data_IF_396373328555
#
_entry.id   IF_396373328555
#
_cell.length_a   1.000
_cell.length_b   1.000
_cell.length_c   1.000
_cell.angle_alpha   90.00
_cell.angle_beta   90.00
_cell.angle_gamma   90.00
#
_symmetry.space_group_name_H-M   'P 1'
#
loop_
_entity.id
_entity.type
_entity.pdbx_description
1 polymer ?
#
# COMPACT_ATOMS: atom_id res chain seq x y z
N UNK A 1 -13.93 11.58 32.66
CA UNK A 1 -13.09 10.52 32.90
C UNK A 1 -12.64 9.98 31.79
N UNK A 2 -11.00 10.31 31.07
CA UNK A 2 -10.95 9.60 30.32
C UNK A 2 -10.39 8.17 31.13
N UNK A 3 -11.10 7.13 30.50
CA UNK A 3 -10.31 6.05 30.55
C UNK A 3 -9.22 5.58 30.12
N UNK A 4 -8.52 5.32 31.55
CA UNK A 4 -6.97 4.82 30.86
C UNK A 4 -7.07 3.45 30.00
N UNK A 5 -6.04 3.66 28.54
CA UNK A 5 -5.41 2.74 27.82
C UNK A 5 -5.58 0.77 27.95
N UNK A 6 -5.21 1.41 29.31
CA UNK A 6 -4.54 -0.25 30.14
C UNK A 6 -6.40 -0.47 30.35
N UNK A 7 -6.96 0.52 30.40
CA UNK A 7 -8.48 -0.33 30.95
C UNK A 7 -9.15 -0.67 29.54
N UNK A 8 -8.97 -0.09 28.49
CA UNK A 8 -9.42 -0.85 27.38
C UNK A 8 -8.94 -2.45 26.81
N UNK A 9 -7.36 -1.88 26.88
CA UNK A 9 -6.98 -3.22 26.56
C UNK A 9 -7.35 -4.45 27.56
N UNK A 10 -7.53 -4.76 29.09
CA UNK A 10 -8.26 -5.43 29.76
C UNK A 10 -9.28 -5.75 29.27
N UNK A 11 -10.16 -4.99 28.63
CA UNK A 11 -11.63 -4.96 28.11
C UNK A 11 -12.14 -5.57 27.13
N UNK A 12 -10.96 -5.30 25.93
CA UNK A 12 -10.63 -5.82 25.09
C UNK A 12 -10.79 -7.31 25.37
N UNK A 13 -9.60 -7.60 26.01
CA UNK A 13 -8.97 -9.23 25.93
C UNK A 13 -10.62 -9.78 26.90
N UNK A 14 -11.54 -9.53 27.93
CA UNK A 14 -12.45 -10.15 28.04
C UNK A 14 -13.35 -10.19 26.98
N UNK A 15 -13.60 -8.97 25.66
CA UNK A 15 -14.56 -9.28 24.61
C UNK A 15 -14.67 -10.37 24.03
N UNK A 16 -12.85 -10.93 23.77
CA UNK A 16 -12.37 -11.26 22.63
C UNK A 16 -12.75 -12.72 23.62
N UNK A 17 -12.28 -13.12 24.55
CA UNK A 17 -12.70 -14.48 25.56
C UNK A 17 -13.81 -14.70 25.78
N UNK A 18 -14.80 -13.91 25.86
CA UNK A 18 -16.88 -13.50 26.32
C UNK A 18 -17.63 -13.83 24.79
N UNK A 19 -16.31 -13.79 23.70
CA UNK A 19 -17.07 -13.92 21.79
C UNK A 19 -17.59 -12.66 21.69
N UNK A 20 -17.66 -11.63 22.49
CA UNK A 20 -18.85 -10.09 21.85
C UNK A 20 -17.60 -9.32 20.55
N UNK A 21 -17.91 -9.85 19.63
CA UNK A 21 -17.06 -9.41 18.52
C UNK A 21 -17.40 -7.96 18.29
N UNK A 22 -18.28 -7.61 18.32
CA UNK A 22 -18.61 -5.81 17.99
C UNK A 22 -18.56 -4.83 19.11
N UNK A 23 -17.97 -5.33 20.71
CA UNK A 23 -17.53 -4.67 21.38
C UNK A 23 -16.53 -4.55 21.64
N UNK A 24 -15.41 -5.78 20.77
CA UNK A 24 -13.74 -6.06 20.82
C UNK A 24 -13.39 -4.96 19.65
N UNK A 25 -14.20 -4.94 18.46
CA UNK A 25 -14.44 -3.59 17.40
C UNK A 25 -14.11 -2.98 17.54
N UNK A 26 -15.44 -1.91 18.65
CA UNK A 26 -15.76 -1.10 18.87
C UNK A 26 -13.94 0.01 19.94
N UNK A 27 -13.80 -1.28 20.78
CA UNK A 27 -12.96 -0.95 21.84
C UNK A 27 -11.05 -0.79 20.81
N UNK A 28 -11.17 -1.91 20.02
CA UNK A 28 -10.07 -1.63 19.05
C UNK A 28 -10.05 -0.89 18.55
N UNK A 29 -10.49 -0.37 17.59
CA UNK A 29 -10.30 0.67 16.85
C UNK A 29 -10.38 2.23 17.64
N UNK A 30 -11.09 2.02 19.13
CA UNK A 30 -10.74 3.34 20.02
C UNK A 30 -9.28 3.11 21.01
N UNK A 31 -8.39 2.26 20.76
CA UNK A 31 -7.30 1.96 21.27
C UNK A 31 -6.55 2.49 20.48
N UNK A 32 -6.59 1.65 18.67
CA UNK A 32 -5.59 2.36 17.65
C UNK A 32 -5.79 4.03 17.37
N UNK A 33 -7.00 4.50 17.88
CA UNK A 33 -7.47 5.80 17.74
C UNK A 33 -6.30 6.44 18.40
N UNK A 34 -6.22 6.15 19.94
CA UNK A 34 -5.76 7.14 20.96
C UNK A 34 -3.93 7.48 21.08
N UNK A 35 -3.35 6.26 19.38
CA UNK A 35 -2.03 6.63 19.53
C UNK A 35 -1.17 5.40 19.71
N UNK A 36 -0.29 4.80 18.88
CA UNK A 36 1.18 4.85 18.56
C UNK A 36 1.74 3.54 19.16
N UNK A 37 0.89 2.58 20.40
CA UNK A 37 1.78 1.88 20.99
C UNK A 37 1.13 0.31 20.45
N UNK A 38 2.24 -0.68 20.26
CA UNK A 38 2.15 -2.06 20.32
C UNK A 38 0.68 -2.25 21.16
N UNK A 39 -0.43 -2.74 21.03
CA UNK A 39 -1.06 -3.25 21.28
C UNK A 39 -0.81 -4.60 22.26
N UNK A 40 -0.65 -4.50 23.99
CA UNK A 40 -0.05 -6.10 24.79
C UNK A 40 -1.57 -7.08 23.79
N UNK A 41 -1.91 -7.24 23.24
CA UNK A 41 -2.51 -7.88 22.22
C UNK A 41 -1.59 -9.44 21.50
N UNK A 42 -1.89 -10.68 21.85
CA UNK A 42 -1.25 -11.54 20.77
C UNK A 42 -2.10 -11.27 19.29
N UNK A 43 -1.71 -10.58 17.85
CA UNK A 43 -2.42 -10.66 16.82
C UNK A 43 -2.98 -11.77 16.06
N UNK A 44 -2.72 -12.73 16.65
CA UNK A 44 -2.91 -14.33 16.46
C UNK A 44 -4.25 -14.21 17.18
N UNK A 45 -4.33 -14.56 18.27
CA UNK A 45 -5.27 -14.35 19.01
C UNK A 45 -6.46 -13.57 18.53
N UNK A 46 -6.05 -12.18 18.13
CA UNK A 46 -6.59 -11.07 17.77
C UNK A 46 -7.73 -11.47 16.36
N UNK A 47 -6.83 -11.86 15.25
CA UNK A 47 -7.43 -12.32 14.05
C UNK A 47 -7.98 -13.41 14.48
N UNK A 48 -7.67 -14.46 15.16
CA UNK A 48 -8.77 -15.68 15.12
C UNK A 48 -9.77 -14.93 15.81
N UNK A 49 -10.69 -14.54 16.87
CA UNK A 49 -11.58 -13.83 17.48
C UNK A 49 -12.60 -13.13 16.58
N UNK A 50 -11.57 -12.18 15.52
CA UNK A 50 -11.77 -10.93 14.91
C UNK A 50 -12.56 -11.71 13.83
N UNK A 51 -12.23 -13.43 13.54
CA UNK A 51 -12.65 -13.90 12.09
C UNK A 51 -13.90 -14.87 12.29
N UNK A 52 -14.57 -14.49 13.93
CA UNK A 52 -15.57 -15.01 14.20
C UNK A 52 -17.06 -14.01 13.98
N UNK A 53 -16.92 -13.03 13.68
CA UNK A 53 -17.69 -12.38 13.12
C UNK A 53 -17.92 -12.06 11.52
N UNK A 54 -18.97 -11.96 11.13
CA UNK A 54 -19.52 -11.53 9.66
C UNK A 54 -18.00 -10.37 9.24
N UNK A 55 -17.29 -10.54 8.53
CA UNK A 55 -15.86 -10.30 7.90
C UNK A 55 -16.12 -8.64 7.32
N UNK A 56 -17.74 -8.24 7.39
CA UNK A 56 -18.17 -7.03 6.77
C UNK A 56 -18.29 -6.07 7.83
N UNK A 57 -18.75 -6.72 8.46
CA UNK A 57 -18.97 -5.62 10.17
C UNK A 57 -17.39 -4.90 10.67
N UNK A 58 -16.77 -6.52 10.57
CA UNK A 58 -15.27 -5.66 10.93
C UNK A 58 -14.95 -4.68 10.12
N UNK A 59 -14.78 -4.54 8.53
CA UNK A 59 -14.03 -3.24 8.15
C UNK A 59 -14.70 -1.86 8.41
N UNK A 60 -16.07 -1.49 8.57
CA UNK A 60 -16.32 -0.49 9.14
C UNK A 60 -15.52 0.00 10.72
N UNK A 61 -15.23 -0.65 11.13
CA UNK A 61 -14.32 -0.52 12.61
C UNK A 61 -13.12 -0.63 12.03
N UNK A 62 -12.38 -1.22 11.34
CA UNK A 62 -10.72 -1.07 10.85
C UNK A 62 -10.71 0.34 9.95
N UNK A 63 -11.36 0.49 9.03
CA UNK A 63 -11.32 1.32 7.88
C UNK A 63 -10.53 2.83 8.71
N UNK A 64 -10.87 3.19 9.53
CA UNK A 64 -10.19 4.73 10.03
C UNK A 64 -8.44 4.72 10.81
N UNK A 65 -8.53 3.19 11.15
CA UNK A 65 -7.08 2.50 11.33
C UNK A 65 -6.33 1.50 10.58
N UNK A 66 -6.80 1.35 9.58
CA UNK A 66 -6.52 0.38 8.28
C UNK A 66 -4.83 0.77 8.21
N UNK A 67 -4.50 1.95 8.27
CA UNK A 67 -3.27 2.50 7.75
C UNK A 67 -2.27 2.54 9.28
N UNK A 68 -2.68 2.09 10.76
CA UNK A 68 -1.78 2.23 11.63
C UNK A 68 -0.64 1.51 11.51
N UNK A 69 0.60 1.07 11.58
CA UNK A 69 1.62 0.24 11.70
C UNK A 69 1.59 -0.77 12.55
N UNK A 70 0.87 -0.98 13.47
CA UNK A 70 0.18 -2.27 14.25
C UNK A 70 -0.48 -2.96 13.29
N UNK A 71 -1.58 -2.78 13.00
CA UNK A 71 -2.33 -3.23 11.36
C UNK A 71 -1.99 -3.66 10.36
N UNK A 72 -1.16 -3.10 9.89
CA UNK A 72 0.10 -3.58 8.77
C UNK A 72 1.29 -4.94 9.02
N UNK A 73 2.04 -4.37 10.46
CA UNK A 73 3.33 -4.99 10.61
C UNK A 73 2.65 -6.23 11.46
N UNK A 74 1.54 -6.25 12.26
CA UNK A 74 1.00 -7.33 13.12
C UNK A 74 -0.36 -8.00 12.67
N UNK A 75 -1.07 -7.07 12.49
CA UNK A 75 -2.75 -8.09 12.48
C UNK A 75 -2.99 -8.38 10.95
N UNK A 76 -2.32 -7.58 9.54
CA UNK A 76 -2.41 -8.32 8.58
C UNK A 76 -1.46 -10.15 8.26
N UNK A 77 -0.37 -9.87 8.76
CA UNK A 77 0.39 -11.03 9.02
C UNK A 77 -0.51 -12.08 9.32
N UNK A 78 -1.03 -11.77 10.78
CA UNK A 78 -1.56 -12.63 11.78
C UNK A 78 -2.98 -13.04 10.65
N UNK A 79 -3.60 -12.39 9.93
CA UNK A 79 -4.90 -12.95 9.64
C UNK A 79 -4.76 -13.62 7.93
N UNK A 80 -3.29 -13.55 7.42
CA UNK A 80 -2.95 -14.09 6.44
C UNK A 80 -2.39 -15.58 6.60
N UNK A 81 -2.32 -16.00 7.93
CA UNK A 81 -1.59 -16.71 8.84
C UNK A 81 -3.28 -17.71 9.47
N UNK A 82 -4.08 -16.98 9.49
CA UNK A 82 -5.64 -17.57 10.29
C UNK A 82 -6.03 -18.64 9.09
N UNK A 83 -6.43 -19.58 9.45
CA UNK A 83 -7.47 -20.56 9.28
C UNK A 83 -8.73 -20.40 9.00
N UNK A 84 -9.10 -19.01 9.61
CA UNK A 84 -10.89 -19.31 9.78
C UNK A 84 -11.34 -18.26 8.64
N UNK A 85 -12.72 -18.80 8.35
CA UNK A 85 -13.71 -18.27 7.23
C UNK A 85 -13.98 -16.75 7.31
N UNK A 86 -13.52 -16.44 6.45
CA UNK A 86 -13.21 -14.99 5.76
C UNK A 86 -11.89 -14.34 5.99
N UNK A 87 -10.92 -14.88 6.73
CA UNK A 87 -9.58 -14.00 7.31
C UNK A 87 -8.63 -13.99 5.93
N UNK A 88 -9.02 -14.09 4.69
CA UNK A 88 -8.76 -13.87 3.53
C UNK A 88 -9.30 -13.19 2.63
N UNK A 89 -10.49 -12.88 2.63
CA UNK A 89 -11.44 -11.34 2.44
C UNK A 89 -11.01 -10.50 3.28
N UNK A 90 -10.64 -10.63 4.52
CA UNK A 90 -11.03 -9.47 5.98
C UNK A 90 -9.13 -8.99 5.46
N UNK A 91 -7.74 -9.66 5.09
CA UNK A 91 -6.80 -9.40 4.76
C UNK A 91 -6.93 -8.55 3.35
N UNK A 92 -7.17 -9.18 2.30
CA UNK A 92 -7.82 -8.48 1.17
C UNK A 92 -8.45 -6.65 1.04
N UNK A 93 -9.21 -6.91 1.74
CA UNK A 93 -10.17 -5.73 1.95
C UNK A 93 -9.06 -4.52 3.04
N UNK A 94 -8.98 -5.15 4.09
CA UNK A 94 -8.04 -4.43 4.96
C UNK A 94 -6.61 -3.94 3.88
N UNK A 95 -6.10 -4.98 3.31
CA UNK A 95 -5.12 -4.28 1.98
C UNK A 95 -5.78 -3.10 1.12
N UNK A 96 -6.61 -3.37 1.04
CA UNK A 96 -7.07 -2.35 -0.27
C UNK A 96 -7.40 -0.66 0.89
N UNK A 97 -8.12 -0.88 2.00
CA UNK A 97 -8.37 0.04 2.44
C UNK A 97 -7.23 1.10 3.27
N UNK A 98 -5.71 0.37 3.19
CA UNK A 98 -4.82 0.72 3.86
C UNK A 98 -3.86 1.06 2.51
N UNK A 99 -4.60 0.86 1.03
CA UNK A 99 -3.76 1.58 -0.17
C UNK A 99 -4.27 3.06 -0.44
N UNK A 100 -5.67 2.87 0.24
CA UNK A 100 -6.64 4.44 -0.51
C UNK A 100 -6.25 5.55 0.41
N UNK A 101 -5.68 6.57 0.37
CA UNK A 101 -5.64 7.78 1.10
C UNK A 101 -6.68 8.46 0.65
N UNK A 102 -6.94 9.49 2.22
CA UNK A 102 -7.89 10.54 2.14
C UNK A 102 -7.32 11.83 2.08
N UNK A 103 -7.28 12.79 1.44
CA UNK A 103 -7.49 14.34 1.52
C UNK A 103 -8.57 14.90 2.69
N UNK A 104 -8.32 15.44 3.54
CA UNK A 104 -8.90 16.03 4.65
C UNK A 104 -9.07 17.43 4.68
N UNK A 105 -10.01 18.26 4.60
CA UNK A 105 -9.84 19.99 4.67
C UNK A 105 -10.94 20.06 5.14
N UNK A 106 -10.48 20.88 6.57
CA UNK A 106 -12.11 21.64 7.69
C UNK A 106 -12.71 20.57 8.17
N UNK A 107 -11.99 19.03 8.53
CA UNK A 107 -13.10 18.22 8.81
C UNK A 107 -13.62 17.09 7.61
N UNK A 108 -13.94 17.62 6.34
CA UNK A 108 -14.41 17.03 5.62
C UNK A 108 -13.37 16.34 4.63
N UNK A 109 -13.62 15.24 4.27
CA UNK A 109 -12.84 14.16 3.19
C UNK A 109 -13.09 14.79 1.74
N UNK A 110 -12.26 15.63 1.01
CA UNK A 110 -12.53 16.32 -0.22
C UNK A 110 -12.28 15.34 -1.75
N UNK A 111 -11.13 14.51 -1.19
CA UNK A 111 -11.28 13.51 -2.25
C UNK A 111 -10.08 12.01 -1.46
N UNK A 112 -10.70 11.12 -1.89
CA UNK A 112 -10.03 9.66 -1.99
C UNK A 112 -8.80 9.71 -3.03
N UNK A 113 -7.83 8.21 -2.52
CA UNK A 113 -6.75 8.82 -3.78
C UNK A 113 -5.91 7.39 -2.91
N UNK A 114 -5.59 6.43 -4.23
CA UNK A 114 -4.60 5.31 -4.31
C UNK A 114 -3.81 5.51 -5.60
N UNK A 115 -2.96 4.78 -5.61
CA UNK A 115 -1.99 4.45 -6.70
C UNK A 115 -1.11 3.14 -6.54
N UNK A 116 -1.30 3.45 -8.20
CA UNK A 116 -0.35 1.82 -8.37
C UNK A 116 1.22 2.41 -8.79
N UNK A 117 1.86 1.70 -9.82
CA UNK A 117 2.98 1.67 -11.04
C UNK A 117 2.70 3.00 -11.64
N UNK A 118 1.64 2.72 -12.49
CA UNK A 118 1.49 3.62 -13.56
C UNK A 118 0.48 4.50 -13.83
N UNK A 119 -0.13 4.64 -12.71
CA UNK A 119 -1.39 5.51 -12.79
C UNK A 119 -1.44 5.93 -10.99
N UNK A 120 -2.27 7.05 -11.26
CA UNK A 120 -2.84 7.58 -9.84
C UNK A 120 -4.77 7.58 -10.16
N UNK A 121 -5.30 7.04 -8.71
CA UNK A 121 -6.89 7.12 -8.97
C UNK A 121 -7.10 8.37 -8.00
N UNK A 122 -8.23 9.28 -8.08
CA UNK A 122 -8.91 9.95 -7.25
C UNK A 122 -10.13 9.73 -7.06
N UNK A 123 -10.97 9.70 -6.07
CA UNK A 123 -12.69 9.56 -6.24
C UNK A 123 -13.08 10.45 -4.83
N UNK A 124 -13.88 11.06 -5.85
CA UNK A 124 -14.45 12.48 -5.71
C UNK A 124 -16.15 11.79 -5.13
N UNK A 125 -17.12 12.13 -3.96
CA UNK A 125 -18.46 11.95 -3.51
C UNK A 125 -18.70 13.18 -3.75
N UNK A 126 -19.47 13.29 -5.37
CA UNK A 126 -20.37 14.76 -5.67
C UNK A 126 -21.60 14.67 -4.86
N UNK A 127 -22.16 16.01 -4.91
CA UNK A 127 -23.83 16.49 -4.45
C UNK A 127 -24.46 15.55 -4.97
N UNK A 128 -25.58 14.85 -4.76
CA UNK A 128 -26.61 14.10 -4.36
C UNK A 128 -27.11 14.75 -5.91
N UNK A 129 -27.90 13.79 -6.79
CA UNK A 129 -28.06 14.01 -8.53
C UNK A 129 -27.42 15.22 -9.10
N UNK A 130 -25.86 15.34 -9.20
CA UNK A 130 -25.10 15.70 -10.18
C UNK A 130 -24.70 14.36 -10.97
N UNK A 131 -25.02 14.36 -12.42
CA UNK A 131 -24.67 13.46 -13.27
C UNK A 131 -23.76 14.36 -14.30
N UNK A 132 -23.16 13.59 -15.25
CA UNK A 132 -22.03 13.62 -15.75
C UNK A 132 -22.20 14.90 -16.56
N UNK A 133 -23.20 15.35 -17.38
CA UNK A 133 -23.54 15.91 -17.76
C UNK A 133 -23.18 17.64 -16.69
N UNK A 134 -23.25 17.61 -15.51
CA UNK A 134 -23.07 18.80 -14.68
C UNK A 134 -21.87 19.02 -14.87
N UNK A 135 -21.19 18.17 -14.77
CA UNK A 135 -19.48 18.10 -14.66
C UNK A 135 -18.31 19.02 -15.47
N UNK A 136 -17.33 19.50 -15.10
CA UNK A 136 -16.93 20.52 -16.04
C UNK A 136 -15.15 19.74 -15.34
N UNK A 137 -14.69 18.77 -15.72
CA UNK A 137 -13.80 18.25 -15.81
C UNK A 137 -12.72 18.08 -16.56
N UNK A 138 -11.38 18.83 -16.64
CA UNK A 138 -10.56 18.62 -17.49
C UNK A 138 -8.31 18.57 -16.33
N UNK A 139 -8.39 17.23 -17.13
CA UNK A 139 -7.03 16.93 -16.98
C UNK A 139 -6.21 17.57 -18.08
N UNK A 140 -5.14 17.71 -17.63
CA UNK A 140 -3.94 18.44 -18.09
C UNK A 140 -2.99 18.00 -17.78
N UNK A 141 -1.39 17.69 -18.51
CA UNK A 141 -0.19 17.13 -18.11
C UNK A 141 0.25 18.09 -16.96
N UNK A 142 0.17 19.03 -16.41
CA UNK A 142 0.77 19.86 -14.84
C UNK A 142 -1.03 20.63 -14.23
N UNK A 143 -2.00 19.99 -14.67
CA UNK A 143 -3.17 20.74 -14.09
C UNK A 143 -4.23 19.53 -13.97
N UNK A 144 -5.06 19.61 -12.82
CA UNK A 144 -6.52 18.70 -12.58
C UNK A 144 -7.29 20.12 -12.15
N UNK A 145 -8.69 20.17 -13.19
CA UNK A 145 -9.74 21.14 -12.56
C UNK A 145 -10.65 19.85 -12.43
N UNK A 146 -11.77 20.19 -11.56
CA UNK A 146 -12.70 19.61 -11.52
C UNK A 146 -13.97 20.04 -10.44
N UNK A 147 -14.90 20.59 -11.35
CA UNK A 147 -15.82 21.16 -10.63
C UNK A 147 -17.24 21.27 -11.67
N UNK A 148 -18.20 21.78 -10.88
CA UNK A 148 -19.69 21.88 -11.56
C UNK A 148 -19.52 22.75 -12.24
N UNK A 149 -20.28 22.84 -13.79
CA UNK A 149 -20.71 23.71 -14.73
C UNK A 149 -21.69 25.11 -13.82
N UNK A 150 -21.07 26.16 -14.23
CA UNK A 150 -21.81 27.48 -13.72
C UNK A 150 -21.57 27.35 -12.19
N UNK A 151 -20.45 27.19 -11.73
CA UNK A 151 -19.73 27.01 -10.10
C UNK A 151 -18.76 27.69 -10.54
N UNK A 152 -17.61 28.21 -9.50
CA UNK A 152 -16.08 28.29 -9.32
C UNK A 152 -15.43 26.38 -9.37
N UNK A 153 -14.61 26.33 -9.62
CA UNK A 153 -14.10 24.85 -10.13
C UNK A 153 -13.90 24.72 -8.14
N UNK A 154 -14.17 22.81 -7.96
CA UNK A 154 -13.86 22.44 -6.74
C UNK A 154 -12.54 21.86 -6.32
N UNK A 155 -12.01 21.34 -7.30
CA UNK A 155 -10.24 21.36 -7.38
C UNK A 155 -9.66 22.18 -8.63
N UNK A 156 -8.56 22.57 -8.32
CA UNK A 156 -8.30 23.58 -9.17
C UNK A 156 -6.50 23.93 -9.47
N UNK A 157 -5.82 22.24 -9.00
CA UNK A 157 -4.23 22.28 -8.80
C UNK A 157 -3.62 21.54 -9.51
N UNK A 158 -2.64 21.48 -9.16
CA UNK A 158 -1.57 20.67 -9.97
C UNK A 158 -1.54 19.03 -9.63
N UNK A 159 -1.39 18.13 -10.65
CA UNK A 159 -1.24 16.59 -10.18
C UNK A 159 0.07 16.93 -9.44
N UNK A 160 0.85 15.51 -8.45
CA UNK A 160 2.23 16.05 -8.08
C UNK A 160 2.59 15.49 -8.90
N UNK A 161 2.89 14.92 -10.27
CA UNK A 161 4.00 14.78 -10.98
C UNK A 161 3.27 15.07 -12.78
N UNK A 162 3.61 14.61 -13.63
CA UNK A 162 3.34 14.83 -15.42
C UNK A 162 2.22 13.92 -15.53
N UNK A 163 1.22 13.69 -15.99
CA UNK A 163 0.25 13.18 -16.04
C UNK A 163 -0.15 13.18 -18.01
N UNK A 164 -0.06 11.75 -18.30
CA UNK A 164 -0.45 11.80 -19.77
C UNK A 164 -1.36 11.79 -20.11
N UNK A 165 -2.24 12.71 -20.81
CA UNK A 165 -3.55 13.52 -20.69
C UNK A 165 -3.74 12.49 -21.90
N UNK A 166 -3.54 11.82 -22.86
CA UNK A 166 -4.92 10.62 -24.01
C UNK A 166 -4.62 9.69 -23.35
N UNK A 167 -4.12 8.81 -22.09
CA UNK A 167 -4.52 7.83 -21.70
C UNK A 167 -5.20 8.27 -19.91
N UNK A 168 -5.44 9.21 -19.70
CA UNK A 168 -5.90 9.59 -18.76
C UNK A 168 -7.81 9.87 -19.01
N UNK A 169 -8.65 9.36 -17.97
CA UNK A 169 -9.91 9.12 -18.08
C UNK A 169 -10.79 9.80 -16.75
N UNK A 170 -12.12 9.90 -16.86
CA UNK A 170 -12.76 10.36 -15.60
C UNK A 170 -14.47 9.27 -15.85
N UNK A 171 -14.80 9.10 -15.19
CA UNK A 171 -16.07 8.53 -15.12
C UNK A 171 -16.67 8.63 -13.67
N UNK A 172 -18.37 8.56 -13.86
CA UNK A 172 -18.90 8.16 -13.13
C UNK A 172 -19.52 6.70 -12.46
N UNK A 173 -19.57 5.93 -11.24
CA UNK A 173 -19.94 4.87 -11.43
C UNK A 173 -20.52 5.01 -9.59
N UNK A 174 -21.77 4.34 -9.96
CA UNK A 174 -22.80 4.45 -8.56
C UNK A 174 -23.11 5.71 -7.32
N UNK A 175 -22.58 7.02 -8.96
CA UNK A 175 -22.61 8.26 -7.96
C UNK A 175 -21.54 8.55 -7.47
N UNK A 176 -20.20 7.93 -7.75
CA UNK A 176 -19.28 8.21 -7.26
C UNK A 176 -18.21 8.92 -8.62
N UNK A 177 -17.16 9.97 -8.52
CA UNK A 177 -16.76 10.40 -9.55
C UNK A 177 -15.46 9.90 -9.38
N UNK A 178 -14.75 9.23 -10.94
CA UNK A 178 -13.68 8.10 -10.48
C UNK A 178 -12.87 8.94 -11.26
N UNK A 179 -11.33 9.64 -11.31
CA UNK A 179 -10.62 10.48 -12.45
C UNK A 179 -9.20 9.46 -12.35
N UNK A 180 -9.16 8.74 -13.17
CA UNK A 180 -7.54 8.07 -13.61
C UNK A 180 -6.61 8.68 -14.76
N UNK A 181 -5.35 9.13 -13.61
CA UNK A 181 -4.58 10.29 -14.26
C UNK A 181 -3.03 8.88 -14.64
N UNK A 182 -2.84 8.81 -15.63
CA UNK A 182 -1.38 7.74 -16.08
C UNK A 182 -0.57 8.97 -15.98
N UNK A 183 0.43 8.58 -15.27
CA UNK A 183 1.47 8.55 -14.54
C UNK A 183 2.83 8.75 -16.02
N UNK A 184 3.17 9.60 -16.34
CA UNK A 184 4.12 10.10 -17.40
C UNK A 184 5.50 9.48 -16.78
N UNK A 185 5.65 9.01 -15.49
CA UNK A 185 6.73 8.66 -15.00
C UNK A 185 6.47 7.60 -14.11
N UNK A 186 6.72 6.29 -15.32
CA UNK A 186 6.26 4.86 -14.72
C UNK A 186 7.26 4.23 -12.96
N UNK A 187 7.04 4.33 -12.32
CA UNK A 187 7.43 3.73 -10.80
C UNK A 187 8.02 5.04 -10.09
N UNK A 188 7.11 6.30 -10.52
CA UNK A 188 7.57 7.34 -9.74
C UNK A 188 6.25 7.17 -8.56
N UNK A 189 6.58 7.60 -7.54
CA UNK A 189 6.09 7.14 -5.87
C UNK A 189 5.43 8.41 -5.95
N UNK A 190 4.40 9.18 -6.15
CA UNK A 190 3.37 10.03 -5.82
C UNK A 190 3.38 10.25 -4.14
N UNK A 191 3.58 11.23 -3.29
CA UNK A 191 3.29 11.77 -2.01
C UNK A 191 2.24 12.06 -1.36
N UNK A 192 1.75 12.82 -3.00
CA UNK A 192 -0.30 13.13 -2.76
C UNK A 192 -0.84 12.65 -3.95
N UNK A 193 -2.12 13.04 -4.23
CA UNK A 193 -2.76 13.21 -5.73
C UNK A 193 -2.46 14.54 -6.10
N UNK A 194 -2.78 15.53 -5.43
CA UNK A 194 -2.44 16.64 -5.61
C UNK A 194 -1.14 17.49 -5.10
N UNK A 195 -0.33 18.29 -5.68
CA UNK A 195 0.34 19.36 -5.01
C UNK A 195 0.05 20.38 -4.35
N UNK A 196 0.58 19.79 -2.21
CA UNK A 196 -0.08 21.04 -1.30
C UNK A 196 -0.93 20.52 -0.55
N UNK A 197 -1.84 19.01 -1.22
CA UNK A 197 -2.83 18.60 -0.53
C UNK A 197 -2.39 17.66 0.85
N UNK A 198 -1.07 17.60 0.92
CA UNK A 198 -0.39 16.82 2.10
C UNK A 198 1.04 16.02 1.88
N UNK A 199 1.57 16.38 2.52
CA UNK A 199 2.92 15.33 2.23
C UNK A 199 3.00 14.09 3.53
N UNK A 200 3.15 13.18 2.43
CA UNK A 200 3.15 11.76 3.27
C UNK A 200 4.59 11.61 4.44
N UNK A 201 3.97 11.08 5.69
CA UNK A 201 5.04 10.99 6.63
C UNK A 201 6.08 9.47 5.84
N UNK A 202 7.47 9.99 6.33
CA UNK A 202 8.15 9.48 5.76
C UNK A 202 8.21 7.56 5.96
N UNK A 203 7.64 7.21 6.66
CA UNK A 203 7.40 5.52 6.91
C UNK A 203 6.02 5.08 5.70
N UNK A 204 5.30 6.49 5.99
CA UNK A 204 3.94 5.73 4.81
C UNK A 204 4.49 5.63 3.62
N UNK A 205 5.53 6.57 3.23
CA UNK A 205 6.17 6.64 2.19
C UNK A 205 7.19 5.63 1.53
N UNK A 206 8.17 4.93 2.81
CA UNK A 206 9.04 3.61 2.84
C UNK A 206 8.00 2.73 2.32
N UNK A 207 6.42 2.63 3.36
CA UNK A 207 5.80 1.54 3.00
C UNK A 207 5.83 1.21 0.97
N UNK A 208 5.26 2.51 0.77
CA UNK A 208 4.36 2.61 -0.71
C UNK A 208 5.62 2.78 -1.38
N UNK A 209 6.89 2.94 -1.09
CA UNK A 209 8.22 2.57 -1.72
C UNK A 209 8.63 1.15 -2.46
N UNK A 210 8.40 0.34 -1.16
CA UNK A 210 8.34 -1.12 -1.02
C UNK A 210 7.03 -1.81 -1.72
N UNK A 211 5.90 -1.19 -1.85
CA UNK A 211 4.64 -1.85 -2.57
C UNK A 211 4.98 -1.63 -4.28
N UNK A 212 5.51 -0.50 -4.51
CA UNK A 212 5.41 0.00 -5.97
C UNK A 212 6.75 -0.46 -6.42
N UNK A 213 7.34 -0.92 -5.36
CA UNK A 213 8.89 -1.99 -6.38
C UNK A 213 8.45 -3.94 -6.02
N UNK A 214 7.51 -4.23 -5.19
CA UNK A 214 7.49 -5.26 -5.38
C UNK A 214 6.39 -5.60 -6.47
N UNK A 215 5.81 -4.63 -6.82
CA UNK A 215 4.65 -4.68 -8.04
C UNK A 215 5.16 -4.54 -9.49
N UNK A 216 6.26 -3.42 -9.84
CA UNK A 216 7.09 -3.63 -10.52
C UNK A 216 7.71 -5.09 -11.07
N UNK A 217 8.25 -5.54 -10.04
CA UNK A 217 9.55 -6.50 -9.90
C UNK A 217 8.69 -8.03 -10.31
N UNK A 218 7.68 -7.79 -9.98
CA UNK A 218 6.09 -9.11 -10.20
C UNK A 218 6.05 -8.64 -11.78
N UNK A 219 5.81 -7.47 -12.42
CA UNK A 219 5.57 -7.29 -13.98
C UNK A 219 7.15 -7.50 -14.54
N UNK A 220 7.97 -7.64 -14.38
CA UNK A 220 9.41 -7.97 -14.92
C UNK A 220 9.84 -9.43 -14.75
N UNK A 221 9.16 -9.75 -14.09
CA UNK A 221 9.52 -11.56 -13.05
C UNK A 221 8.11 -12.06 -13.36
N UNK A 222 7.03 -12.64 -14.80
CA UNK A 222 5.86 -13.33 -14.88
C UNK A 222 5.78 -14.45 -14.26
N UNK A 223 6.89 -15.07 -13.86
CA UNK A 223 7.01 -16.94 -13.55
C UNK A 223 7.48 -17.32 -11.78
N UNK A 224 7.87 -15.66 -10.95
CA UNK A 224 7.78 -16.12 -10.11
C UNK A 224 7.00 -15.22 -9.05
N UNK A 225 6.81 -16.01 -7.85
CA UNK A 225 5.62 -15.63 -6.63
C UNK A 225 6.78 -14.96 -5.93
N UNK A 226 6.58 -13.93 -5.66
CA UNK A 226 6.99 -12.39 -4.59
C UNK A 226 6.09 -12.38 -3.76
N UNK A 227 4.74 -12.88 -3.66
CA UNK A 227 4.01 -12.44 -2.38
C UNK A 227 4.08 -12.70 -0.98
N UNK A 228 5.52 -13.63 -0.70
CA UNK A 228 5.99 -13.69 0.93
C UNK A 228 7.13 -13.32 0.80
N UNK A 229 7.58 -12.07 0.02
CA UNK A 229 8.53 -11.53 0.21
C UNK A 229 8.72 -10.60 0.80
N UNK A 230 9.53 -9.89 1.79
CA UNK A 230 10.08 -9.16 2.84
C UNK A 230 10.96 -8.17 2.75
N UNK A 231 11.09 -7.23 2.86
CA UNK A 231 12.18 -6.21 2.33
C UNK A 231 13.11 -5.71 3.33
N UNK A 232 14.05 -5.80 3.75
CA UNK A 232 14.81 -5.94 4.79
C UNK A 232 15.59 -4.19 4.08
N UNK A 233 15.46 -3.20 4.75
CA UNK A 233 16.12 -2.29 4.83
C UNK A 233 15.19 -0.92 3.85
N UNK A 234 15.39 0.83 3.50
CA UNK A 234 14.91 1.66 2.99
C UNK A 234 15.24 1.38 1.36
N UNK A 235 13.57 1.05 0.49
CA UNK A 235 13.10 0.86 -0.04
C UNK A 235 13.48 2.46 -1.24
N UNK A 236 14.44 2.45 -1.82
CA UNK A 236 14.54 3.83 -3.22
C UNK A 236 13.09 3.25 -3.90
N UNK A 237 13.40 4.78 -4.32
CA UNK A 237 12.01 4.69 -5.70
C UNK A 237 12.16 4.06 -6.23
N UNK A 238 10.76 3.30 -7.04
CA UNK A 238 11.07 2.56 -7.91
C UNK A 238 11.04 2.62 -9.48
N UNK A 239 11.19 4.16 -9.54
CA UNK A 239 12.05 4.68 -10.83
C UNK A 239 13.22 4.72 -10.80
N UNK A 240 13.94 4.55 -10.03
CA UNK A 240 15.02 4.60 -10.36
C UNK A 240 15.27 2.84 -10.40
N UNK A 241 16.09 3.10 -11.81
CA UNK A 241 16.36 1.39 -12.35
C UNK A 241 16.84 0.59 -11.42
N UNK A 242 16.68 -0.03 -10.55
CA UNK A 242 17.22 -1.13 -9.45
C UNK A 242 17.08 -2.30 -10.54
N UNK A 243 18.57 -2.52 -11.02
CA UNK A 243 18.86 -3.81 -11.22
C UNK A 243 18.18 -4.83 -11.20
N UNK A 244 17.60 -6.03 -11.13
CA UNK A 244 17.52 -7.28 -10.41
C UNK A 244 18.04 -7.93 -8.98
N UNK A 245 19.60 -7.58 -9.39
CA UNK A 245 20.47 -7.83 -8.71
C UNK A 245 20.36 -6.92 -7.14
N UNK A 246 19.70 -6.15 -7.54
CA UNK A 246 20.01 -5.29 -6.34
C UNK A 246 18.78 -4.93 -5.53
N UNK A 247 17.72 -5.52 -6.61
CA UNK A 247 16.30 -6.19 -5.75
C UNK A 247 16.61 -7.24 -4.50
N UNK A 248 17.21 -8.20 -5.36
CA UNK A 248 17.81 -10.05 -4.88
C UNK A 248 18.09 -9.51 -3.42
N UNK A 249 19.49 -8.27 -3.68
CA UNK A 249 19.85 -7.97 -2.37
C UNK A 249 19.56 -7.62 -1.39
N UNK A 250 17.86 -7.33 -1.34
CA UNK A 250 17.54 -6.49 -0.64
C UNK A 250 16.36 -7.48 -0.16
N UNK A 251 15.65 -8.07 -0.66
CA UNK A 251 14.62 -8.80 -0.70
C UNK A 251 15.70 -10.44 0.67
N UNK A 252 15.50 -10.09 1.79
CA UNK A 252 15.94 -11.34 2.52
C UNK A 252 15.20 -12.38 2.74
N UNK A 253 15.11 -13.70 2.27
CA UNK A 253 14.81 -15.28 1.90
C UNK A 253 13.55 -15.36 2.65
N UNK A 254 13.47 -16.99 2.20
CA UNK A 254 14.14 -18.11 1.30
C UNK A 254 13.01 -18.56 0.16
N UNK A 255 13.75 -19.41 -0.60
CA UNK A 255 14.18 -20.85 -1.02
C UNK A 255 15.64 -20.92 -1.67
N UNK A 256 16.58 -21.59 -1.30
CA UNK A 256 17.71 -21.96 -2.46
C UNK A 256 18.56 -21.42 -2.32
N UNK A 257 20.36 -21.55 -2.16
CA UNK A 257 21.42 -21.21 -2.72
C UNK A 257 21.52 -21.19 -4.05
N UNK A 258 20.73 -22.12 -4.65
CA UNK A 258 20.77 -22.62 -5.94
C UNK A 258 20.21 -21.42 -6.97
N UNK A 259 19.56 -20.91 -6.54
CA UNK A 259 18.25 -19.82 -7.43
C UNK A 259 18.83 -18.27 -7.01
N UNK A 260 19.85 -18.09 -6.44
CA UNK A 260 20.64 -16.48 -6.32
C UNK A 260 21.45 -16.45 -7.74
N UNK A 261 22.26 -18.02 -7.88
CA UNK A 261 22.85 -18.23 -9.45
C UNK A 261 22.51 -17.88 -10.41
N UNK A 262 20.97 -18.32 -10.88
CA UNK A 262 20.24 -17.92 -11.57
C UNK A 262 19.60 -16.14 -11.67
N UNK A 263 20.15 -15.57 -10.62
CA UNK A 263 19.89 -14.23 -10.98
C UNK A 263 20.70 -13.32 -11.69
N UNK A 264 22.46 -13.64 -11.53
CA UNK A 264 23.25 -12.92 -11.98
C UNK A 264 23.63 -13.39 -13.28
N UNK A 265 22.90 -14.33 -14.41
CA UNK A 265 23.43 -14.41 -15.47
C UNK A 265 21.85 -14.91 -16.73
N UNK A 266 21.56 -13.59 -17.22
CA UNK A 266 20.95 -14.29 -18.34
C UNK A 266 21.12 -15.04 -19.39
N UNK A 267 20.93 -16.28 -19.72
CA UNK A 267 21.63 -17.32 -21.00
C UNK A 267 22.11 -16.22 -21.85
N UNK A 268 23.35 -15.75 -21.83
CA UNK A 268 23.67 -15.33 -23.46
C UNK A 268 24.85 -15.89 -24.02
N UNK A 269 24.36 -16.65 -25.39
CA UNK A 269 25.49 -17.13 -25.97
C UNK A 269 26.23 -16.65 -26.32
N UNK A 270 27.68 -17.21 -26.59
CA UNK A 270 28.98 -16.78 -27.01
C UNK A 270 30.30 -16.47 -26.06
N UNK A 271 31.40 -17.02 -26.59
CA UNK A 271 32.73 -17.08 -25.81
C UNK A 271 33.03 -16.09 -25.09
N UNK A 272 32.29 -14.86 -24.82
CA UNK A 272 32.96 -13.74 -23.78
C UNK A 272 32.31 -14.19 -22.26
N UNK A 273 31.56 -14.87 -22.13
CA UNK A 273 31.17 -15.63 -20.57
C UNK A 273 32.73 -16.39 -19.78
N UNK A 274 33.21 -17.26 -20.58
CA UNK A 274 34.39 -17.69 -19.82
C UNK A 274 35.29 -16.76 -19.51
N UNK A 275 35.59 -15.69 -19.99
CA UNK A 275 36.85 -14.79 -19.72
C UNK A 275 36.48 -13.77 -18.58
N UNK A 276 35.54 -13.27 -18.05
CA UNK A 276 34.49 -12.80 -16.83
C UNK A 276 34.41 -13.91 -15.79
N UNK A 277 33.94 -15.31 -15.74
CA UNK A 277 34.29 -16.23 -14.85
C UNK A 277 35.50 -16.55 -14.19
N UNK A 278 36.65 -16.32 -15.17
CA UNK A 278 37.95 -16.41 -14.26
C UNK A 278 38.17 -15.22 -12.99
N UNK A 279 37.82 -14.33 -13.51
CA UNK A 279 38.34 -13.35 -13.19
C UNK A 279 37.24 -12.79 -11.40
N UNK A 280 36.39 -13.35 -11.72
CA UNK A 280 35.13 -13.54 -10.99
C UNK A 280 35.79 -14.94 -9.38
N UNK A 281 36.36 -15.65 -10.18
CA UNK A 281 36.91 -16.84 -9.29
C UNK A 281 37.93 -16.29 -8.37
N UNK A 282 38.68 -15.68 -9.00
CA UNK A 282 39.60 -15.10 -8.14
C UNK A 282 39.50 -14.14 -6.96
N UNK A 283 38.33 -13.32 -7.26
CA UNK A 283 37.72 -12.10 -6.54
C UNK A 283 37.17 -12.91 -5.29
N UNK A 284 36.63 -14.27 -5.32
CA UNK A 284 35.76 -14.60 -4.48
C UNK A 284 36.63 -15.47 -3.23
N UNK A 285 37.74 -16.20 -3.96
CA UNK A 285 38.45 -16.82 -3.30
C UNK A 285 39.75 -16.20 -2.12
N UNK A 286 39.59 -14.74 -2.71
CA UNK A 286 40.35 -13.62 -2.29
C UNK A 286 39.47 -13.43 -0.67
N UNK A 287 38.28 -12.93 -0.87
CA UNK A 287 37.32 -12.68 -0.03
C UNK A 287 37.19 -14.15 0.88
N UNK A 288 37.13 -14.91 0.52
CA UNK A 288 36.93 -15.89 1.66
C UNK A 288 37.81 -16.33 2.71
N UNK A 289 39.52 -16.30 2.00
CA UNK A 289 40.49 -16.11 3.10
C UNK A 289 40.69 -14.85 4.28
N UNK A 290 40.01 -13.94 3.95
CA UNK A 290 39.82 -12.74 5.27
C UNK A 290 39.01 -12.87 6.08
N UNK A 291 38.06 -13.95 6.08
CA UNK A 291 37.14 -14.10 7.69
C UNK A 291 37.87 -15.26 8.12
#
# INVERSE_FOLDING_TARGET
MLVGIETLEVTLNTCLMTRQPLAAWDLLAAILQRGSRELNLDAADLATSLCHCDWQDALMYLEPVCNKRWVVESLLPALAESRAPGAGNMTAAIRHMGATRRFVYDGRTVYEWEQNIDECHVYIQPPPGVTKHHLDIKIEPRHLRVGIKGNPPFLNEEPFSLVETDSSFWMIEDGELHIQMQKAHKGETWAAALKGHGQLDMFSEQEINKKLMLERFQEEHPGFDFSGASFSGQAPSARHQVTAAKIAAVLSGPSSPSDAVSCLFPVSNGDHAKRLGLHLSVFLNQVQLAC
#
